data_IF_907121905163
#
_entry.id   IF_907121905163
#
_cell.length_a   1.000
_cell.length_b   1.000
_cell.length_c   1.000
_cell.angle_alpha   90.00
_cell.angle_beta   90.00
_cell.angle_gamma   90.00
#
_symmetry.space_group_name_H-M   'P 1'
#
loop_
_entity.id
_entity.type
_entity.pdbx_description
1 polymer ?
#
# COMPACT_ATOMS: atom_id res chain seq x y z
N UNK A 1 -22.58 -60.17 -27.95
CA UNK A 1 -22.98 -59.61 -26.69
C UNK A 1 -22.80 -58.23 -27.08
N UNK A 2 -24.28 -57.47 -27.46
CA UNK A 2 -24.34 -55.81 -27.62
C UNK A 2 -23.67 -55.32 -26.13
N UNK A 3 -22.63 -55.02 -25.92
CA UNK A 3 -21.86 -54.04 -24.68
C UNK A 3 -21.89 -52.75 -25.39
N UNK A 4 -23.04 -51.99 -25.27
CA UNK A 4 -23.01 -50.57 -25.15
C UNK A 4 -24.07 -49.70 -25.26
N UNK A 5 -25.13 -50.41 -25.26
CA UNK A 5 -26.62 -49.67 -25.20
C UNK A 5 -26.75 -49.50 -23.50
N UNK A 6 -26.83 -48.13 -23.08
CA UNK A 6 -27.13 -47.33 -21.62
C UNK A 6 -28.53 -48.21 -21.51
N UNK A 7 -29.29 -48.76 -20.39
CA UNK A 7 -30.53 -49.28 -20.15
C UNK A 7 -31.49 -48.01 -19.86
N UNK A 8 -32.57 -47.73 -21.29
CA UNK A 8 -33.39 -46.99 -21.19
C UNK A 8 -34.48 -47.15 -21.11
N UNK A 9 -35.34 -46.69 -20.36
CA UNK A 9 -36.61 -47.20 -20.22
C UNK A 9 -37.67 -45.83 -20.82
N UNK A 10 -38.74 -46.35 -21.26
CA UNK A 10 -39.45 -45.21 -21.99
C UNK A 10 -40.89 -46.07 -21.67
N UNK A 11 -42.39 -44.48 -21.42
CA UNK A 11 -43.14 -45.38 -20.59
C UNK A 11 -44.04 -43.54 -21.48
N UNK A 12 -45.16 -43.98 -21.58
CA UNK A 12 -46.43 -43.11 -22.37
C UNK A 12 -47.49 -43.11 -20.88
N UNK A 13 -47.61 -41.58 -20.41
CA UNK A 13 -48.12 -41.25 -19.31
C UNK A 13 -49.62 -40.18 -19.87
N UNK A 14 -51.16 -40.66 -19.89
CA UNK A 14 -52.37 -39.90 -20.12
C UNK A 14 -51.95 -38.25 -18.86
N UNK A 15 -51.42 -37.47 -18.89
CA UNK A 15 -52.12 -36.28 -17.75
C UNK A 15 -53.40 -36.11 -17.21
N UNK A 16 -53.94 -35.97 -15.88
CA UNK A 16 -54.54 -35.71 -15.30
C UNK A 16 -54.72 -34.76 -14.41
N UNK A 17 -55.70 -34.33 -13.58
CA UNK A 17 -55.72 -33.46 -12.65
C UNK A 17 -54.72 -33.99 -11.31
N UNK A 18 -54.33 -34.87 -11.37
CA UNK A 18 -53.59 -35.78 -10.07
C UNK A 18 -52.50 -35.76 -10.12
N UNK A 19 -51.58 -36.21 -9.75
CA UNK A 19 -50.04 -36.08 -10.05
C UNK A 19 -49.73 -38.22 -10.18
N UNK A 20 -49.29 -38.43 -11.21
CA UNK A 20 -49.11 -39.91 -11.40
C UNK A 20 -47.53 -40.37 -11.46
N UNK A 21 -47.40 -40.95 -10.62
CA UNK A 21 -46.14 -41.92 -10.37
C UNK A 21 -45.89 -43.50 -10.71
N UNK A 22 -44.80 -43.83 -11.92
CA UNK A 22 -44.49 -44.82 -11.83
C UNK A 22 -43.50 -45.32 -11.42
N UNK A 23 -42.80 -46.69 -10.33
CA UNK A 23 -41.92 -47.14 -9.89
C UNK A 23 -41.87 -48.07 -11.12
N UNK A 24 -40.04 -47.45 -10.78
CA UNK A 24 -39.06 -48.67 -11.54
C UNK A 24 -38.13 -49.24 -10.78
N UNK A 25 -37.99 -50.42 -10.65
CA UNK A 25 -36.78 -51.51 -10.53
C UNK A 25 -35.36 -51.59 -11.25
N UNK A 26 -34.27 -51.05 -10.40
CA UNK A 26 -32.87 -50.88 -11.08
C UNK A 26 -32.32 -51.91 -10.37
N UNK A 27 -31.37 -52.71 -11.44
CA UNK A 27 -30.31 -53.56 -10.73
C UNK A 27 -28.98 -53.39 -11.08
N UNK A 28 -28.10 -53.03 -10.24
CA UNK A 28 -26.43 -52.92 -10.51
C UNK A 28 -25.88 -54.52 -10.89
N UNK A 29 -25.14 -54.45 -11.46
CA UNK A 29 -24.28 -55.00 -11.98
C UNK A 29 -23.01 -55.67 -10.83
N UNK A 30 -23.22 -57.00 -10.53
CA UNK A 30 -22.20 -57.43 -9.63
C UNK A 30 -21.10 -57.38 -9.84
N UNK A 31 -20.05 -57.14 -9.16
CA UNK A 31 -18.59 -56.62 -8.79
C UNK A 31 -18.41 -55.45 -10.18
N UNK A 32 -18.87 -54.23 -10.19
CA UNK A 32 -18.43 -52.97 -10.14
C UNK A 32 -16.93 -52.24 -10.03
N UNK A 33 -16.04 -52.12 -11.47
CA UNK A 33 -14.73 -51.43 -10.92
C UNK A 33 -14.70 -49.94 -10.85
N UNK A 34 -15.86 -49.17 -10.99
CA UNK A 34 -16.34 -48.03 -10.25
C UNK A 34 -17.06 -48.05 -9.29
N UNK A 35 -16.92 -48.23 -8.22
CA UNK A 35 -18.06 -47.90 -7.14
C UNK A 35 -18.02 -46.56 -6.33
N UNK A 36 -17.50 -45.85 -6.51
CA UNK A 36 -17.02 -44.22 -6.30
C UNK A 36 -17.79 -43.09 -7.19
N UNK A 37 -18.19 -43.25 -8.14
CA UNK A 37 -19.06 -42.02 -8.98
C UNK A 37 -20.26 -42.73 -8.90
N UNK A 38 -20.92 -41.32 -8.43
CA UNK A 38 -22.49 -41.89 -8.44
C UNK A 38 -23.01 -42.48 -9.88
N UNK A 39 -24.20 -42.87 -9.87
CA UNK A 39 -25.18 -43.75 -11.06
C UNK A 39 -26.17 -42.70 -11.53
N UNK A 40 -25.69 -41.99 -12.42
CA UNK A 40 -26.12 -40.68 -13.12
C UNK A 40 -27.76 -40.78 -13.90
N UNK A 41 -28.92 -41.07 -13.29
CA UNK A 41 -30.35 -41.38 -13.82
C UNK A 41 -30.94 -40.09 -14.58
N UNK A 42 -30.94 -40.08 -16.24
CA UNK A 42 -31.01 -39.15 -16.71
C UNK A 42 -32.54 -39.49 -17.45
N UNK A 43 -33.64 -38.52 -16.96
CA UNK A 43 -35.06 -38.62 -17.66
C UNK A 43 -35.31 -37.59 -18.66
N UNK A 44 -35.80 -37.33 -19.81
CA UNK A 44 -36.52 -36.74 -20.61
C UNK A 44 -37.91 -36.91 -20.90
N UNK A 45 -38.62 -35.92 -21.14
CA UNK A 45 -40.24 -36.12 -21.06
C UNK A 45 -40.54 -35.23 -22.55
N UNK A 46 -41.90 -35.55 -22.95
CA UNK A 46 -42.23 -34.63 -23.93
C UNK A 46 -43.49 -34.95 -23.95
N UNK A 47 -44.59 -33.99 -24.15
CA UNK A 47 -46.35 -33.50 -23.99
C UNK A 47 -46.28 -33.96 -25.45
N UNK A 48 -47.39 -34.89 -25.51
CA UNK A 48 -48.16 -34.84 -26.89
C UNK A 48 -49.28 -34.56 -27.11
N UNK A 49 -49.46 -33.33 -27.90
CA UNK A 49 -50.73 -32.36 -27.17
C UNK A 49 -52.02 -33.03 -28.10
N UNK A 50 -52.80 -33.12 -27.15
CA UNK A 50 -54.20 -34.13 -27.83
C UNK A 50 -55.07 -32.96 -27.47
N UNK A 51 -55.83 -32.30 -29.08
CA UNK A 51 -57.14 -31.61 -28.87
C UNK A 51 -58.21 -31.92 -28.16
N UNK A 52 -58.68 -31.13 -27.00
CA UNK A 52 -60.41 -31.28 -26.77
C UNK A 52 -61.37 -30.75 -27.68
N UNK A 53 -62.43 -31.50 -27.55
CA UNK A 53 -63.54 -30.90 -28.38
C UNK A 53 -63.94 -29.96 -28.94
N UNK A 54 -63.62 -29.09 -28.19
CA UNK A 54 -63.25 -27.32 -28.53
C UNK A 54 -62.17 -27.37 -29.65
N UNK A 55 -61.37 -28.27 -30.23
CA UNK A 55 -59.87 -27.77 -30.83
C UNK A 55 -58.49 -27.44 -30.33
N UNK A 56 -59.24 -26.91 -29.05
CA UNK A 56 -58.16 -25.97 -28.25
C UNK A 56 -56.98 -27.08 -27.88
N UNK A 57 -55.86 -27.13 -27.66
CA UNK A 57 -54.25 -27.47 -27.36
C UNK A 57 -53.64 -27.32 -26.70
N UNK A 58 -53.50 -27.98 -25.42
CA UNK A 58 -52.87 -27.17 -24.25
C UNK A 58 -51.37 -27.76 -24.24
N UNK A 59 -50.41 -26.62 -24.31
CA UNK A 59 -49.20 -25.90 -24.74
C UNK A 59 -48.31 -26.00 -22.96
N UNK A 60 -47.25 -26.67 -23.00
CA UNK A 60 -45.87 -26.71 -21.97
C UNK A 60 -45.86 -25.52 -22.15
N UNK A 61 -45.54 -24.88 -20.48
CA UNK A 61 -44.86 -23.82 -20.59
C UNK A 61 -43.73 -23.52 -20.77
N UNK A 62 -43.08 -22.16 -21.76
CA UNK A 62 -41.90 -22.44 -22.49
C UNK A 62 -40.47 -22.91 -21.38
N UNK A 63 -40.80 -22.16 -20.04
CA UNK A 63 -39.54 -22.40 -19.06
C UNK A 63 -39.37 -23.58 -18.27
N UNK A 64 -40.24 -24.35 -18.70
CA UNK A 64 -40.67 -25.95 -18.51
C UNK A 64 -39.46 -26.62 -18.59
N UNK A 65 -38.61 -27.52 -17.92
CA UNK A 65 -37.43 -27.83 -18.29
C UNK A 65 -38.11 -29.57 -18.19
N UNK A 66 -37.74 -30.08 -19.07
CA UNK A 66 -38.46 -30.89 -19.81
C UNK A 66 -37.44 -32.38 -19.92
N UNK A 67 -35.96 -32.18 -19.34
CA UNK A 67 -35.02 -32.76 -18.79
C UNK A 67 -34.67 -32.81 -17.88
N UNK A 68 -34.14 -33.68 -16.93
CA UNK A 68 -33.94 -33.72 -15.26
C UNK A 68 -33.07 -34.89 -15.14
N UNK A 69 -32.09 -34.98 -14.17
CA UNK A 69 -30.81 -35.95 -13.75
C UNK A 69 -31.10 -35.98 -12.36
N UNK A 70 -30.58 -37.64 -11.71
CA UNK A 70 -30.72 -38.21 -10.81
C UNK A 70 -29.30 -38.60 -10.54
N UNK A 71 -28.38 -38.06 -9.19
CA UNK A 71 -27.18 -38.46 -8.89
C UNK A 71 -27.28 -39.67 -7.69
N UNK A 72 -27.37 -41.33 -7.87
CA UNK A 72 -27.70 -41.96 -6.63
C UNK A 72 -26.31 -42.35 -6.58
N UNK A 73 -25.74 -42.54 -5.26
CA UNK A 73 -24.62 -42.50 -4.77
C UNK A 73 -24.22 -44.21 -4.45
N UNK A 74 -23.53 -45.01 -4.70
CA UNK A 74 -23.33 -46.41 -4.43
C UNK A 74 -22.93 -46.36 -2.76
N UNK A 75 -23.54 -47.76 -1.94
CA UNK A 75 -23.36 -47.67 -0.64
C UNK A 75 -21.92 -47.77 -0.04
N UNK A 76 -22.09 -47.33 0.99
CA UNK A 76 -20.66 -46.54 1.49
C UNK A 76 -20.13 -46.91 2.28
N UNK A 77 -18.84 -47.33 2.63
CA UNK A 77 -18.03 -47.52 4.10
C UNK A 77 -18.64 -47.18 5.49
N UNK A 78 -19.47 -47.74 5.81
CA UNK A 78 -19.90 -46.93 6.78
C UNK A 78 -19.39 -48.11 8.31
N UNK A 79 -18.48 -48.61 8.07
CA UNK A 79 -18.04 -49.81 8.98
C UNK A 79 -19.28 -51.29 9.12
N UNK A 80 -18.79 -51.55 9.73
CA UNK A 80 -19.76 -53.17 10.13
C UNK A 80 -21.24 -52.85 10.57
N UNK A 81 -21.64 -51.90 11.23
CA UNK A 81 -23.16 -51.61 11.76
C UNK A 81 -23.95 -50.90 10.39
N UNK A 82 -23.31 -50.36 9.50
CA UNK A 82 -23.57 -49.93 8.15
C UNK A 82 -24.45 -48.39 8.57
N UNK A 83 -24.19 -47.80 9.56
CA UNK A 83 -24.47 -46.47 10.02
C UNK A 83 -23.61 -45.83 9.80
N UNK A 84 -23.48 -44.89 8.77
CA UNK A 84 -22.26 -43.63 8.32
C UNK A 84 -23.21 -42.47 9.72
N UNK A 85 -21.88 -42.04 11.19
CA UNK A 85 -21.40 -40.95 11.61
C UNK A 85 -20.82 -39.97 11.31
N UNK A 86 -21.02 -38.65 10.81
CA UNK A 86 -20.31 -37.99 10.38
C UNK A 86 -19.82 -37.34 11.69
N UNK A 87 -18.78 -35.98 11.39
CA UNK A 87 -18.00 -35.12 12.42
C UNK A 87 -17.71 -34.50 11.67
N UNK A 88 -18.90 -33.50 11.21
CA UNK A 88 -18.19 -32.06 10.16
C UNK A 88 -17.84 -30.83 11.21
N UNK A 89 -16.19 -29.97 11.05
CA UNK A 89 -15.92 -29.43 11.38
C UNK A 89 -15.49 -28.51 10.87
N UNK A 90 -16.27 -26.89 11.10
CA UNK A 90 -16.00 -25.64 10.08
C UNK A 90 -14.95 -24.62 11.03
N UNK A 91 -14.20 -23.80 10.75
CA UNK A 91 -13.66 -22.95 11.21
C UNK A 91 -13.10 -21.68 9.85
N UNK A 92 -12.98 -20.38 10.29
CA UNK A 92 -12.44 -19.60 8.73
C UNK A 92 -11.94 -18.03 9.69
N UNK A 93 -11.54 -17.76 8.70
CA UNK A 93 -10.56 -16.40 8.74
C UNK A 93 -10.84 -15.09 7.57
N UNK A 94 -10.41 -14.02 8.11
CA UNK A 94 -11.17 -13.07 6.79
C UNK A 94 -10.10 -12.56 5.63
N UNK A 95 -9.31 -13.94 6.15
CA UNK A 95 -8.15 -13.77 4.61
C UNK A 95 -7.26 -12.15 4.84
N UNK A 96 -6.65 -11.97 6.16
CA UNK A 96 -5.86 -10.93 6.30
C UNK A 96 -6.58 -9.66 6.30
N UNK A 97 -7.59 -9.55 5.99
CA UNK A 97 -8.89 -8.06 6.45
C UNK A 97 -8.89 -7.70 7.60
N UNK A 98 -8.80 -6.22 8.20
CA UNK A 98 -8.58 -6.07 9.07
C UNK A 98 -9.84 -5.44 9.93
N UNK A 99 -10.67 -5.67 9.37
CA UNK A 99 -11.93 -4.64 8.93
C UNK A 99 -12.77 -4.51 8.05
N UNK A 100 -14.02 -4.43 7.73
CA UNK A 100 -14.88 -4.12 6.83
C UNK A 100 -15.18 -2.80 6.59
N UNK A 101 -14.04 -2.37 5.58
CA UNK A 101 -14.77 -1.30 4.82
C UNK A 101 -15.69 -0.29 4.24
N UNK A 102 -16.10 0.55 5.03
CA UNK A 102 -17.30 1.49 4.60
C UNK A 102 -16.93 1.83 2.62
N UNK A 103 -16.64 1.01 1.93
CA UNK A 103 -16.63 1.93 0.67
C UNK A 103 -17.26 0.71 0.08
N UNK A 104 -18.27 1.81 -1.14
CA UNK A 104 -19.41 0.88 -2.00
C UNK A 104 -17.93 -0.26 -3.16
N UNK A 105 -18.48 -1.30 -2.97
CA UNK A 105 -17.33 -1.95 -4.28
C UNK A 105 -16.45 -2.94 -3.21
N UNK A 106 -16.22 -2.79 -1.55
CA UNK A 106 -15.77 -3.49 -0.78
C UNK A 106 -15.59 -4.92 -1.27
N UNK A 107 -14.72 -5.72 -1.35
CA UNK A 107 -14.80 -6.83 -1.40
C UNK A 107 -14.07 -7.52 -0.44
N UNK A 108 -14.84 -8.57 0.97
CA UNK A 108 -14.58 -9.00 1.74
C UNK A 108 -14.49 -10.51 1.36
N UNK A 109 -13.25 -11.38 1.46
CA UNK A 109 -12.60 -12.59 1.39
C UNK A 109 -12.57 -13.32 2.61
N UNK A 110 -13.29 -14.63 2.86
CA UNK A 110 -13.24 -15.77 3.80
C UNK A 110 -12.37 -16.49 3.31
N UNK A 111 -11.57 -17.28 4.25
CA UNK A 111 -11.04 -18.31 3.80
C UNK A 111 -11.56 -19.32 5.11
N UNK A 112 -12.68 -20.48 4.66
CA UNK A 112 -13.39 -21.25 5.06
C UNK A 112 -12.59 -22.82 5.33
N UNK A 113 -12.34 -23.52 6.41
CA UNK A 113 -12.12 -24.64 6.60
C UNK A 113 -13.13 -25.77 6.79
N UNK A 114 -13.14 -26.19 5.76
CA UNK A 114 -13.98 -27.50 5.99
C UNK A 114 -13.28 -29.14 6.62
N UNK A 115 -13.68 -29.51 7.56
CA UNK A 115 -12.97 -30.69 7.77
C UNK A 115 -13.96 -31.76 8.22
N UNK A 116 -14.04 -33.47 7.66
CA UNK A 116 -14.95 -34.28 7.87
C UNK A 116 -13.50 -35.12 9.45
N UNK A 117 -14.26 -35.42 10.07
CA UNK A 117 -13.12 -36.45 11.19
C UNK A 117 -13.98 -37.83 11.58
N UNK A 118 -15.36 -37.60 11.33
CA UNK A 118 -16.44 -39.22 11.44
C UNK A 118 -16.30 -40.00 10.22
N UNK A 119 -17.56 -40.35 10.19
CA UNK A 119 -17.77 -41.07 8.87
C UNK A 119 -17.65 -40.71 7.50
N UNK A 120 -18.43 -41.15 6.71
CA UNK A 120 -18.90 -40.31 5.43
C UNK A 120 -20.07 -39.47 5.91
N UNK A 121 -19.67 -38.21 5.30
CA UNK A 121 -21.22 -37.09 5.17
C UNK A 121 -21.83 -37.42 4.05
N UNK A 122 -23.14 -37.17 4.13
CA UNK A 122 -24.76 -37.08 3.02
C UNK A 122 -24.84 -36.03 2.91
N UNK A 123 -24.97 -35.64 1.44
CA UNK A 123 -25.47 -33.75 1.10
C UNK A 123 -24.68 -33.18 2.05
N UNK A 124 -23.50 -33.15 1.93
CA UNK A 124 -22.63 -32.05 3.07
C UNK A 124 -23.29 -30.35 2.34
N UNK A 125 -23.44 -29.83 3.27
CA UNK A 125 -23.83 -28.02 2.64
C UNK A 125 -23.18 -27.20 4.13
N UNK A 126 -22.75 -25.64 3.48
CA UNK A 126 -22.52 -25.07 4.52
C UNK A 126 -23.42 -23.75 4.12
N UNK A 127 -23.79 -23.14 5.55
CA UNK A 127 -24.46 -21.92 5.27
C UNK A 127 -23.75 -20.95 6.17
N UNK A 128 -24.14 -19.79 5.45
CA UNK A 128 -23.61 -18.35 5.65
C UNK A 128 -24.37 -17.72 6.36
N UNK A 129 -24.58 -17.16 7.50
CA UNK A 129 -25.37 -16.05 8.07
C UNK A 129 -24.71 -15.34 8.35
N UNK A 130 -24.71 -13.78 7.71
CA UNK A 130 -24.05 -12.82 7.41
C UNK A 130 -24.85 -11.50 7.40
N UNK A 131 -24.25 -10.13 7.85
CA UNK A 131 -25.12 -8.85 8.04
C UNK A 131 -25.88 -8.42 6.51
N UNK A 132 -26.77 -7.71 6.40
CA UNK A 132 -27.14 -6.96 5.48
C UNK A 132 -26.46 -6.65 4.78
N UNK A 133 -25.73 -5.54 4.92
CA UNK A 133 -24.76 -4.82 4.59
C UNK A 133 -23.61 -5.42 3.42
N UNK A 134 -23.51 -7.00 3.31
CA UNK A 134 -22.39 -7.49 2.36
C UNK A 134 -23.85 -8.45 1.98
N UNK A 135 -23.29 -8.66 0.23
CA UNK A 135 -23.90 -9.52 -0.86
C UNK A 135 -22.80 -10.30 -0.86
N UNK A 136 -23.63 -11.80 -0.94
CA UNK A 136 -23.04 -13.13 -1.29
C UNK A 136 -22.29 -13.01 -2.93
N UNK A 137 -20.64 -13.03 -2.84
CA UNK A 137 -20.38 -13.52 -4.93
C UNK A 137 -20.39 -14.68 -4.90
N UNK A 138 -19.69 -15.74 -4.22
CA UNK A 138 -19.36 -16.99 -4.85
C UNK A 138 -18.35 -17.59 -3.60
N UNK A 139 -18.20 -18.77 -3.61
CA UNK A 139 -17.15 -19.41 -3.50
C UNK A 139 -16.71 -20.75 -4.21
N UNK A 140 -15.22 -20.62 -4.02
CA UNK A 140 -14.12 -21.76 -4.66
C UNK A 140 -13.27 -22.57 -3.71
N UNK A 141 -13.21 -23.44 -4.27
CA UNK A 141 -11.84 -24.34 -3.39
C UNK A 141 -10.40 -23.76 -3.89
N UNK A 142 -9.77 -23.51 -2.90
CA UNK A 142 -8.70 -23.22 -2.92
C UNK A 142 -7.63 -24.06 -3.06
N UNK A 143 -7.65 -25.41 -2.06
CA UNK A 143 -6.79 -26.82 -1.61
C UNK A 143 -8.24 -27.23 -1.08
N UNK A 144 -7.83 -29.08 -1.81
CA UNK A 144 -8.62 -30.06 -1.14
C UNK A 144 -8.01 -31.27 -0.81
N UNK A 145 -8.00 -32.26 -0.13
CA UNK A 145 -7.46 -33.62 -0.56
C UNK A 145 -8.22 -34.48 -1.37
N UNK A 146 -9.34 -34.20 -1.39
CA UNK A 146 -10.90 -34.92 -1.87
C UNK A 146 -11.57 -33.68 -2.98
N UNK A 147 -11.59 -34.50 -3.88
CA UNK A 147 -12.74 -33.80 -4.84
C UNK A 147 -13.86 -33.10 -4.55
N UNK A 148 -13.92 -31.60 -4.66
CA UNK A 148 -14.94 -30.74 -4.03
C UNK A 148 -15.67 -29.88 -4.76
N UNK A 149 -16.24 -29.68 -5.41
CA UNK A 149 -17.19 -28.23 -6.12
C UNK A 149 -18.34 -27.85 -5.37
N UNK A 150 -18.41 -26.75 -4.75
CA UNK A 150 -19.07 -25.87 -4.06
C UNK A 150 -20.07 -25.20 -5.06
N UNK A 151 -21.53 -25.47 -5.05
CA UNK A 151 -22.62 -25.03 -5.74
C UNK A 151 -23.53 -24.19 -4.75
N UNK A 152 -23.59 -22.92 -4.90
CA UNK A 152 -23.72 -22.23 -3.96
C UNK A 152 -24.89 -21.24 -4.49
N UNK A 153 -25.32 -21.11 -3.29
CA UNK A 153 -27.23 -20.23 -3.50
C UNK A 153 -27.26 -18.99 -2.46
N UNK A 154 -27.93 -17.98 -2.85
CA UNK A 154 -28.01 -16.75 -2.14
C UNK A 154 -29.95 -17.23 -1.78
N UNK A 155 -30.44 -16.79 -0.71
CA UNK A 155 -31.65 -17.53 -0.25
C UNK A 155 -32.18 -15.88 -0.07
N UNK A 156 -33.65 -15.78 -0.79
CA UNK A 156 -34.58 -14.75 -0.89
C UNK A 156 -34.78 -14.74 0.50
N UNK A 157 -35.07 -13.10 0.82
CA UNK A 157 -35.05 -12.66 2.47
C UNK A 157 -36.63 -12.58 2.73
N UNK A 158 -36.90 -13.05 3.38
CA UNK A 158 -38.60 -12.35 4.47
C UNK A 158 -38.21 -11.21 5.25
N UNK A 159 -39.05 -10.05 4.80
CA UNK A 159 -38.14 -8.70 4.92
C UNK A 159 -38.08 -8.58 6.66
N UNK A 160 -37.34 -7.21 6.26
CA UNK A 160 -36.86 -6.43 7.44
C UNK A 160 -35.87 -7.04 9.08
N UNK A 161 -35.42 -7.89 8.39
CA UNK A 161 -34.05 -8.60 9.07
C UNK A 161 -32.34 -8.03 8.83
N UNK A 162 -32.34 -7.99 9.87
CA UNK A 162 -30.60 -7.39 9.63
C UNK A 162 -29.52 -8.56 9.01
N UNK A 163 -30.24 -9.27 8.82
CA UNK A 163 -29.23 -10.51 8.30
C UNK A 163 -29.58 -11.52 7.43
N UNK A 164 -28.42 -12.06 6.51
CA UNK A 164 -28.25 -12.23 5.00
C UNK A 164 -28.29 -13.84 4.77
N UNK A 165 -28.76 -14.71 4.12
CA UNK A 165 -28.85 -16.08 4.52
C UNK A 165 -27.76 -16.74 3.27
N UNK A 166 -26.93 -17.62 3.18
CA UNK A 166 -26.61 -18.08 1.69
C UNK A 166 -26.35 -19.84 2.12
N UNK A 167 -25.94 -20.37 0.79
CA UNK A 167 -25.79 -21.87 0.88
C UNK A 167 -24.71 -22.44 0.35
N UNK A 168 -24.06 -22.82 0.52
CA UNK A 168 -23.35 -24.13 -0.29
C UNK A 168 -23.52 -25.09 -0.42
N UNK A 169 -24.05 -26.28 -1.46
CA UNK A 169 -23.84 -28.06 -1.49
C UNK A 169 -22.61 -28.39 -2.24
N UNK A 170 -22.09 -29.25 -2.06
CA UNK A 170 -20.91 -29.81 -2.88
C UNK A 170 -21.10 -31.29 -3.73
N UNK A 171 -20.45 -31.20 -4.82
CA UNK A 171 -20.17 -31.85 -5.42
C UNK A 171 -19.01 -33.03 -5.61
N UNK A 172 -19.11 -34.06 -5.63
CA UNK A 172 -20.13 -35.12 -5.10
C UNK A 172 -20.78 -35.02 -3.79
N UNK A 173 -21.69 -34.96 -4.29
CA UNK A 173 -23.06 -34.96 -2.91
C UNK A 173 -22.26 -35.74 -1.86
N UNK A 174 -21.32 -36.44 -1.34
CA UNK A 174 -20.58 -36.74 -0.43
C UNK A 174 -19.10 -36.60 0.52
N UNK A 175 -19.50 -36.43 1.25
CA UNK A 175 -17.61 -36.19 1.94
C UNK A 175 -17.27 -37.39 2.72
N UNK A 176 -16.10 -37.53 2.01
CA UNK A 176 -15.19 -38.70 2.97
C UNK A 176 -14.48 -38.36 4.01
N UNK A 177 -14.70 -39.31 4.55
CA UNK A 177 -13.63 -39.39 6.38
C UNK A 177 -12.36 -38.71 5.85
N UNK A 178 -11.80 -37.93 6.97
CA UNK A 178 -10.61 -37.33 6.24
C UNK A 178 -10.72 -36.45 5.20
N UNK A 179 -11.63 -35.53 5.10
CA UNK A 179 -11.54 -34.93 4.22
C UNK A 179 -11.22 -33.37 4.89
N UNK A 180 -9.98 -32.63 4.24
CA UNK A 180 -9.95 -31.34 4.80
C UNK A 180 -10.16 -30.30 3.22
N UNK A 181 -10.66 -29.21 3.56
CA UNK A 181 -10.95 -28.54 2.45
C UNK A 181 -10.67 -27.13 2.74
N UNK A 182 -10.27 -26.50 2.01
CA UNK A 182 -10.21 -25.08 1.83
C UNK A 182 -10.97 -24.32 0.48
N UNK A 183 -12.17 -23.22 1.69
CA UNK A 183 -12.68 -22.94 0.38
C UNK A 183 -12.36 -21.37 0.50
N UNK A 184 -12.17 -20.69 -0.63
CA UNK A 184 -12.77 -18.96 -0.71
C UNK A 184 -13.53 -18.91 -0.59
N UNK A 185 -13.95 -18.26 -0.38
CA UNK A 185 -15.56 -17.28 -0.12
C UNK A 185 -15.42 -15.57 -0.10
N UNK A 186 -16.44 -15.41 -1.07
CA UNK A 186 -16.58 -13.40 -1.61
C UNK A 186 -17.87 -13.22 -1.15
N UNK A 187 -17.58 -11.81 -0.83
CA UNK A 187 -18.95 -11.09 -0.30
C UNK A 187 -18.75 -9.32 -0.92
N UNK A 188 -19.51 -8.84 -1.08
CA UNK A 188 -19.34 -7.53 -1.91
C UNK A 188 -20.39 -6.78 -0.63
N UNK A 189 -19.48 -5.31 -0.32
CA UNK A 189 -20.51 -4.47 0.79
C UNK A 189 -21.82 -3.75 -0.78
N UNK A 190 -22.73 -3.95 0.22
CA UNK A 190 -24.21 -3.40 -0.20
C UNK A 190 -24.04 -1.89 -0.49
N UNK A 191 -24.77 -0.89 -1.02
CA UNK A 191 -25.11 0.01 -0.82
C UNK A 191 -26.73 0.06 -0.49
N UNK A 192 -26.91 0.58 0.75
CA UNK A 192 -28.39 0.85 1.04
C UNK A 192 -29.20 0.23 2.28
N UNK A 193 -28.30 -0.46 3.09
CA UNK A 193 -28.62 -1.18 4.31
C UNK A 193 -27.69 -0.18 5.43
N UNK A 194 -28.56 -0.14 7.08
CA UNK A 194 -28.12 0.98 7.96
C UNK A 194 -26.78 -0.16 8.50
N UNK A 195 -25.72 0.72 8.39
CA UNK A 195 -24.52 0.06 8.59
C UNK A 195 -24.06 0.00 10.06
N UNK A 196 -23.88 -0.91 10.96
CA UNK A 196 -24.09 -1.50 12.03
C UNK A 196 -22.60 -0.15 12.66
N UNK A 197 -22.81 -0.18 13.83
CA UNK A 197 -22.17 0.90 14.73
C UNK A 197 -20.69 0.93 15.06
N UNK A 198 -20.33 -0.56 15.00
CA UNK A 198 -19.10 -1.15 15.45
C UNK A 198 -18.43 -2.45 15.09
N UNK A 199 -19.51 -3.40 15.03
CA UNK A 199 -18.79 -4.69 14.54
C UNK A 199 -19.99 -5.16 13.73
N UNK A 200 -19.77 -5.81 12.09
CA UNK A 200 -20.04 -6.90 11.67
C UNK A 200 -20.43 -8.55 12.46
N UNK A 201 -20.94 -9.34 12.07
CA UNK A 201 -20.87 -11.26 12.88
C UNK A 201 -21.07 -11.58 11.25
N UNK A 202 -20.46 -12.87 11.31
CA UNK A 202 -20.64 -14.18 10.45
C UNK A 202 -20.96 -15.09 11.42
N UNK A 203 -21.63 -15.77 11.23
CA UNK A 203 -21.86 -17.44 11.36
C UNK A 203 -21.75 -18.16 10.03
N UNK A 204 -20.87 -19.07 9.87
CA UNK A 204 -20.72 -20.45 9.25
C UNK A 204 -20.95 -21.51 9.66
N UNK A 205 -22.08 -22.52 9.48
CA UNK A 205 -22.57 -23.75 9.75
C UNK A 205 -21.91 -24.80 9.10
N UNK A 206 -21.91 -25.74 9.40
CA UNK A 206 -21.43 -27.21 8.53
C UNK A 206 -22.96 -27.77 8.86
N UNK A 207 -23.14 -28.96 7.68
CA UNK A 207 -24.42 -29.95 8.43
C UNK A 207 -24.58 -30.69 7.14
N UNK A 208 -24.52 -32.13 7.16
CA UNK A 208 -24.98 -33.57 6.56
C UNK A 208 -26.32 -33.75 7.00
N UNK A 209 -26.78 -34.74 5.82
CA UNK A 209 -28.18 -35.50 6.59
C UNK A 209 -28.04 -36.08 7.16
N UNK A 210 -27.14 -36.99 7.10
CA UNK A 210 -26.62 -38.14 8.39
C UNK A 210 -26.22 -37.73 9.04
N UNK A 211 -26.54 -36.83 10.03
CA UNK A 211 -25.77 -35.63 11.21
C UNK A 211 -27.36 -35.34 11.74
N UNK A 212 -27.40 -36.10 13.16
CA UNK A 212 -28.37 -36.70 13.94
C UNK A 212 -28.35 -35.63 14.91
N UNK A 213 -27.09 -35.09 15.46
CA UNK A 213 -26.64 -33.91 16.41
C UNK A 213 -25.27 -33.30 15.93
N UNK A 214 -26.12 -31.57 16.03
CA UNK A 214 -25.04 -31.02 15.24
C UNK A 214 -24.26 -30.16 17.10
N UNK A 215 -22.56 -30.83 16.27
CA UNK A 215 -21.86 -30.72 17.88
C UNK A 215 -21.32 -29.35 17.42
N UNK A 216 -20.75 -28.70 18.49
CA UNK A 216 -20.42 -27.18 18.56
C UNK A 216 -19.27 -26.06 17.55
N UNK A 217 -18.60 -28.01 17.43
CA UNK A 217 -17.49 -27.25 16.21
C UNK A 217 -18.08 -27.52 14.66
N UNK A 218 -19.47 -27.85 14.32
CA UNK A 218 -20.09 -27.55 12.88
C UNK A 218 -20.42 -26.33 12.63
N UNK A 219 -20.14 -25.13 13.85
CA UNK A 219 -20.42 -23.99 13.95
C UNK A 219 -19.31 -23.12 14.18
N UNK A 220 -19.07 -21.81 13.49
CA UNK A 220 -17.88 -20.99 13.41
C UNK A 220 -18.89 -19.61 13.59
N UNK A 221 -18.53 -18.94 14.50
CA UNK A 221 -18.63 -17.32 14.39
C UNK A 221 -17.62 -16.54 14.50
N UNK A 222 -17.51 -15.61 13.88
CA UNK A 222 -16.51 -14.02 14.08
C UNK A 222 -17.01 -13.03 14.05
N UNK A 223 -16.45 -11.99 14.44
CA UNK A 223 -16.71 -10.31 14.58
C UNK A 223 -15.76 -10.01 13.23
N UNK A 224 -15.95 -9.15 12.69
CA UNK A 224 -14.83 -7.79 11.92
C UNK A 224 -15.38 -6.44 12.36
N UNK A 225 -14.62 -5.78 12.21
CA UNK A 225 -14.95 -4.14 12.87
C UNK A 225 -15.53 -3.36 11.94
N UNK A 226 -16.38 -2.75 11.45
CA UNK A 226 -16.69 -1.60 11.06
C UNK A 226 -15.78 -0.31 10.18
N UNK A 227 -15.07 -0.06 9.50
CA UNK A 227 -13.96 0.72 9.07
C UNK A 227 -14.77 1.84 8.01
N UNK A 228 -14.82 3.01 8.89
CA UNK A 228 -15.57 4.63 8.64
C UNK A 228 -14.00 5.01 7.00
N UNK A 229 -14.20 5.38 6.19
CA UNK A 229 -13.28 6.10 5.49
C UNK A 229 -13.04 7.02 6.20
N UNK A 230 -11.63 7.82 6.02
CA UNK A 230 -11.06 9.10 6.64
C UNK A 230 -10.36 9.78 5.45
N UNK A 231 -10.49 11.08 5.59
CA UNK A 231 -9.73 11.29 4.41
C UNK A 231 -8.84 12.99 4.47
N UNK A 232 -7.48 12.30 5.23
CA UNK A 232 -6.76 13.38 6.59
C UNK A 232 -5.50 13.31 5.49
N UNK A 233 -5.10 14.14 4.81
CA UNK A 233 -3.87 14.87 4.58
C UNK A 233 -3.04 15.03 5.10
N UNK A 234 -1.98 15.18 4.86
CA UNK A 234 -0.41 15.91 5.00
C UNK A 234 0.67 16.69 3.88
N UNK A 235 0.65 17.47 4.27
CA UNK A 235 1.18 18.28 2.98
C UNK A 235 2.85 19.11 3.43
N UNK A 236 3.13 19.19 2.32
CA UNK A 236 4.45 19.99 2.39
C UNK A 236 4.21 21.53 2.19
N UNK A 237 4.70 22.54 2.92
CA UNK A 237 4.39 23.84 2.87
C UNK A 237 5.58 24.79 2.65
N UNK A 238 5.68 26.12 2.57
CA UNK A 238 6.71 26.55 2.18
C UNK A 238 8.30 26.40 3.22
N UNK A 239 9.03 25.86 2.38
CA UNK A 239 9.92 24.75 3.60
C UNK A 239 11.15 25.20 2.23
N UNK A 240 12.79 25.42 3.24
CA UNK A 240 13.82 25.88 2.29
C UNK A 240 13.80 24.84 1.39
N UNK A 241 14.10 25.09 0.18
CA UNK A 241 14.60 23.82 -1.14
C UNK A 241 16.13 23.71 -0.84
N UNK A 242 16.89 24.85 -0.82
CA UNK A 242 18.16 25.09 -1.04
C UNK A 242 18.85 25.26 -0.57
N UNK A 243 20.17 25.44 0.35
CA UNK A 243 20.88 26.34 1.05
C UNK A 243 22.81 25.85 0.34
N UNK A 244 23.53 27.07 0.37
CA UNK A 244 24.83 26.27 0.09
C UNK A 244 25.62 26.63 1.55
N UNK A 245 27.28 26.23 1.18
CA UNK A 245 27.79 26.66 2.47
C UNK A 245 29.39 26.63 1.96
N UNK A 246 30.50 27.37 1.94
CA UNK A 246 31.49 27.33 2.06
C UNK A 246 32.62 26.02 2.43
N UNK A 247 33.13 25.41 2.02
CA UNK A 247 33.92 24.25 2.23
C UNK A 247 34.83 24.30 3.50
N UNK A 248 35.44 25.75 3.37
CA UNK A 248 36.38 26.28 4.28
C UNK A 248 35.98 26.68 5.77
N UNK A 249 34.55 27.35 5.15
CA UNK A 249 34.32 28.55 7.22
C UNK A 249 32.56 27.95 6.29
N UNK A 250 32.02 27.16 6.91
CA UNK A 250 30.37 27.36 6.58
C UNK A 250 30.04 27.97 8.12
N UNK A 251 29.41 29.20 7.26
CA UNK A 251 28.68 29.90 8.14
C UNK A 251 27.11 29.37 8.64
N UNK A 252 26.73 29.14 10.15
CA UNK A 252 25.37 28.86 10.31
C UNK A 252 24.50 29.34 9.39
N UNK A 253 23.48 28.79 9.20
CA UNK A 253 22.16 29.32 8.45
C UNK A 253 20.82 28.42 8.66
N UNK A 254 19.73 29.02 8.40
CA UNK A 254 18.43 28.65 9.39
C UNK A 254 18.14 27.58 7.80
N UNK A 255 17.86 26.20 8.61
CA UNK A 255 16.70 25.00 7.99
C UNK A 255 15.71 25.17 8.58
N UNK A 256 14.53 25.23 7.51
CA UNK A 256 13.02 25.40 7.82
C UNK A 256 12.15 23.97 6.78
N UNK A 257 11.52 23.20 7.73
CA UNK A 257 10.73 22.22 6.82
C UNK A 257 9.51 22.48 7.72
N UNK A 258 8.14 22.90 6.83
CA UNK A 258 7.28 23.43 7.21
C UNK A 258 5.78 22.38 6.56
N UNK A 259 5.15 21.75 7.61
CA UNK A 259 4.08 20.98 6.85
C UNK A 259 2.62 21.20 7.35
N UNK A 260 1.44 20.81 6.83
CA UNK A 260 0.19 20.93 7.17
C UNK A 260 -0.52 19.58 7.18
N UNK A 261 -1.08 19.41 8.51
CA UNK A 261 -2.12 18.09 8.27
C UNK A 261 -3.58 18.98 8.38
N UNK A 262 -4.67 18.15 7.51
CA UNK A 262 -5.91 18.61 7.23
C UNK A 262 -6.79 17.77 6.78
N UNK A 263 -7.97 18.04 7.47
CA UNK A 263 -9.18 17.04 7.96
C UNK A 263 -9.87 17.41 6.55
N UNK A 264 -10.01 16.75 5.55
CA UNK A 264 -11.07 16.85 4.42
C UNK A 264 -12.48 16.59 4.54
N UNK A 265 -12.80 15.45 5.17
CA UNK A 265 -13.73 15.26 5.65
C UNK A 265 -14.47 15.85 6.51
N UNK A 266 -16.25 15.39 6.39
CA UNK A 266 -16.89 15.93 7.53
C UNK A 266 -16.99 15.42 8.91
N UNK A 267 -16.38 14.24 9.38
CA UNK A 267 -16.69 13.80 10.31
C UNK A 267 -15.46 13.85 11.35
N UNK A 268 -15.34 14.43 12.45
CA UNK A 268 -14.03 14.97 13.11
C UNK A 268 -13.05 13.68 13.45
N UNK A 269 -12.23 13.79 14.01
CA UNK A 269 -11.43 12.32 13.66
C UNK A 269 -9.91 12.81 14.62
N UNK A 270 -9.70 11.75 15.56
CA UNK A 270 -8.41 11.36 16.33
C UNK A 270 -7.62 11.14 15.33
N UNK A 271 -5.99 11.44 15.36
CA UNK A 271 -4.81 11.12 14.13
C UNK A 271 -3.87 11.30 15.17
N UNK A 272 -2.96 10.16 14.95
CA UNK A 272 -1.35 10.30 15.10
C UNK A 272 -0.59 10.59 13.64
N UNK A 273 0.02 11.96 14.57
CA UNK A 273 1.23 11.90 13.00
C UNK A 273 2.58 11.87 13.74
N UNK A 274 3.38 11.42 12.84
CA UNK A 274 4.71 11.03 13.34
C UNK A 274 5.38 11.86 11.95
N UNK A 275 6.80 12.52 12.72
CA UNK A 275 8.04 13.46 11.98
C UNK A 275 9.08 12.78 12.09
N UNK A 276 9.89 12.48 11.07
CA UNK A 276 11.34 12.12 11.69
C UNK A 276 11.98 12.90 10.52
N UNK A 277 12.76 13.43 11.46
CA UNK A 277 13.82 14.80 11.34
C UNK A 277 15.55 14.45 11.36
N UNK A 278 16.01 14.85 10.55
CA UNK A 278 17.53 14.67 10.33
C UNK A 278 18.11 15.41 11.62
N UNK A 279 18.35 15.41 12.56
CA UNK A 279 19.27 16.08 13.35
C UNK A 279 20.89 16.04 13.03
N UNK A 280 21.60 15.14 11.92
CA UNK A 280 22.74 14.65 12.33
C UNK A 280 22.94 14.41 10.63
N UNK A 281 23.63 14.71 9.66
CA UNK A 281 24.24 14.68 8.42
C UNK A 281 25.47 13.67 8.06
N UNK A 282 25.57 12.90 7.09
CA UNK A 282 26.53 11.89 7.29
C UNK A 282 27.90 13.17 6.85
N UNK A 283 27.48 14.34 6.61
CA UNK A 283 28.54 15.22 6.53
C UNK A 283 29.09 16.12 7.65
N UNK A 284 28.49 15.83 8.68
CA UNK A 284 28.71 16.18 10.35
C UNK A 284 27.92 17.62 10.34
N UNK A 285 26.78 17.87 9.69
CA UNK A 285 26.01 19.10 9.99
C UNK A 285 25.23 18.62 10.72
N UNK A 286 24.63 19.71 11.81
CA UNK A 286 23.36 19.47 12.78
C UNK A 286 22.76 20.67 12.93
N UNK A 287 21.38 19.87 13.03
CA UNK A 287 20.28 20.69 13.04
C UNK A 287 19.78 21.05 14.21
N UNK A 288 19.43 22.27 14.95
CA UNK A 288 19.36 22.19 16.08
C UNK A 288 17.92 22.92 15.90
N UNK A 289 17.11 22.05 15.87
CA UNK A 289 15.34 22.19 15.46
C UNK A 289 14.82 22.95 17.26
N UNK A 290 14.11 23.92 16.63
CA UNK A 290 13.25 24.74 17.18
C UNK A 290 11.45 24.58 16.57
N UNK A 291 11.21 23.33 17.36
CA UNK A 291 9.14 23.09 17.03
C UNK A 291 8.15 24.34 16.87
N UNK A 292 7.85 24.87 15.97
CA UNK A 292 6.48 25.55 16.44
C UNK A 292 4.77 25.21 15.77
N UNK A 293 4.21 25.26 16.19
CA UNK A 293 2.94 25.34 15.83
C UNK A 293 1.96 26.24 16.12
N UNK A 294 1.52 25.83 14.60
CA UNK A 294 -0.01 26.65 14.50
C UNK A 294 -0.89 26.43 14.35
N UNK A 295 -2.15 26.66 15.28
CA UNK A 295 -3.47 25.84 14.98
C UNK A 295 -4.45 27.04 15.18
N UNK A 296 -5.48 26.76 15.07
CA UNK A 296 -6.73 28.19 14.89
C UNK A 296 -7.39 27.84 16.78
N UNK A 297 -7.35 26.38 17.42
CA UNK A 297 -7.77 26.88 18.59
C UNK A 297 -6.40 25.92 19.23
N UNK A 298 -6.56 26.59 19.85
CA UNK A 298 -4.96 26.34 21.14
C UNK A 298 -4.83 24.80 21.38
N UNK A 299 -5.63 24.16 22.39
CA UNK A 299 -5.55 22.59 22.59
C UNK A 299 -5.56 21.64 22.15
N UNK A 300 -5.58 21.54 20.65
CA UNK A 300 -6.14 20.13 20.61
C UNK A 300 -5.33 19.06 20.22
N UNK A 301 -3.74 19.19 20.42
CA UNK A 301 -2.79 18.45 20.22
C UNK A 301 -1.59 18.03 21.26
N UNK A 302 -0.64 17.62 21.68
CA UNK A 302 0.03 16.86 22.42
C UNK A 302 1.11 16.06 21.58
N UNK A 303 2.29 16.56 21.60
CA UNK A 303 4.00 16.47 20.92
C UNK A 303 4.69 15.95 22.09
N UNK A 304 5.43 14.66 21.97
CA UNK A 304 6.80 14.16 22.18
C UNK A 304 7.95 15.42 22.57
N UNK A 305 8.22 16.04 23.33
CA UNK A 305 9.61 16.69 23.09
C UNK A 305 10.73 16.06 22.50
N UNK A 306 11.10 16.85 22.13
CA UNK A 306 12.42 16.02 21.18
C UNK A 306 13.80 15.57 22.13
N UNK A 307 13.43 15.86 22.89
CA UNK A 307 14.54 15.23 23.93
C UNK A 307 14.51 13.85 24.68
N UNK A 308 12.83 13.09 24.46
CA UNK A 308 12.73 12.17 25.03
C UNK A 308 13.57 10.71 24.02
N UNK A 309 14.45 11.25 23.18
CA UNK A 309 15.27 10.71 22.69
C UNK A 309 15.88 8.99 23.38
N UNK A 310 15.04 8.27 23.55
CA UNK A 310 15.50 6.22 23.51
C UNK A 310 16.56 6.22 22.82
N UNK A 311 18.11 6.37 23.63
CA UNK A 311 19.19 6.30 22.81
C UNK A 311 18.98 4.29 23.03
N UNK A 312 18.81 4.37 21.65
CA UNK A 312 18.90 3.05 20.73
C UNK A 312 20.25 3.00 19.48
N UNK A 313 21.05 3.45 19.58
CA UNK A 313 22.23 3.18 18.67
C UNK A 313 22.43 1.94 18.49
N UNK A 314 21.41 1.20 17.53
CA UNK A 314 21.28 -0.09 16.91
C UNK A 314 22.36 0.46 15.54
N UNK A 315 23.49 0.01 15.96
CA UNK A 315 24.32 -0.17 14.41
C UNK A 315 24.06 -1.06 13.22
N UNK A 316 22.44 -0.83 12.85
CA UNK A 316 22.59 -1.69 11.83
C UNK A 316 23.53 -1.00 10.52
N UNK A 317 24.49 -1.72 10.38
CA UNK A 317 25.11 -2.06 8.21
C UNK A 317 23.97 -1.55 7.55
N UNK A 318 23.27 -1.06 7.17
CA UNK A 318 21.93 -0.36 6.34
C UNK A 318 22.87 -0.26 4.92
N UNK A 319 22.99 -1.44 3.79
CA UNK A 319 23.46 -1.60 2.86
C UNK A 319 21.69 -1.74 2.00
N UNK A 320 21.13 -0.57 2.14
CA UNK A 320 20.11 -0.92 1.10
C UNK A 320 19.54 0.83 0.91
N UNK A 321 19.46 1.20 0.14
CA UNK A 321 19.01 2.43 -0.80
C UNK A 321 17.84 2.81 0.32
N UNK A 322 17.68 3.56 1.55
CA UNK A 322 16.20 3.66 2.20
C UNK A 322 15.37 5.26 1.04
N UNK A 323 14.51 4.58 0.35
CA UNK A 323 13.82 5.93 -0.11
C UNK A 323 12.59 6.50 1.01
N UNK A 324 12.38 6.25 2.09
CA UNK A 324 11.41 6.74 2.71
C UNK A 324 12.20 7.54 4.23
N UNK A 325 11.92 8.18 4.66
CA UNK A 325 12.59 9.15 6.26
C UNK A 325 13.85 9.81 5.77
N UNK A 326 14.51 9.91 6.55
CA UNK A 326 15.65 10.84 6.94
C UNK A 326 16.80 10.69 5.62
N UNK A 327 16.48 10.85 4.43
CA UNK A 327 17.73 10.89 3.30
C UNK A 327 18.75 11.48 3.90
N UNK A 328 19.88 11.05 4.03
CA UNK A 328 21.55 11.35 4.26
C UNK A 328 21.63 11.57 5.82
N UNK A 329 21.19 11.25 6.73
CA UNK A 329 21.20 11.69 7.75
C UNK A 329 21.74 10.36 8.72
N UNK A 330 22.35 10.43 9.71
CA UNK A 330 23.40 9.66 10.84
C UNK A 330 22.29 9.57 11.84
N UNK A 331 22.04 10.50 12.23
CA UNK A 331 20.54 11.06 13.22
C UNK A 331 19.34 11.01 12.76
N UNK A 332 18.40 10.42 13.03
CA UNK A 332 17.00 10.31 12.35
C UNK A 332 15.99 10.37 13.57
N UNK A 333 15.66 11.25 14.46
CA UNK A 333 14.82 10.89 15.79
C UNK A 333 13.19 11.18 14.89
N UNK A 334 12.27 10.60 16.09
CA UNK A 334 10.82 10.72 15.64
C UNK A 334 10.23 11.36 16.61
N UNK A 335 9.44 12.18 15.98
CA UNK A 335 8.10 13.16 17.14
C UNK A 335 6.83 12.50 16.92
N UNK A 336 6.59 12.21 17.89
CA UNK A 336 4.93 11.93 18.00
C UNK A 336 4.24 12.90 18.40
N UNK A 337 2.82 13.54 17.76
CA UNK A 337 2.43 14.32 17.36
C UNK A 337 0.30 13.55 17.62
N UNK A 338 0.37 14.02 19.23
CA UNK A 338 -1.30 13.38 19.38
C UNK A 338 -2.56 14.34 18.71
N UNK A 339 -3.33 13.89 17.96
CA UNK A 339 -4.37 14.79 17.71
C UNK A 339 -5.75 15.08 18.25
N UNK A 340 -6.29 14.76 19.27
CA UNK A 340 -7.44 14.31 19.81
C UNK A 340 -8.47 14.48 19.19
N UNK A 341 -8.91 15.66 18.05
CA UNK A 341 -9.76 16.14 17.05
C UNK A 341 -9.63 16.84 15.96
N UNK A 342 -9.64 16.94 14.86
CA UNK A 342 -9.64 17.46 13.91
C UNK A 342 -10.59 17.66 12.91
N UNK A 343 -11.29 18.84 13.31
CA UNK A 343 -13.08 18.71 12.51
C UNK A 343 -13.13 19.64 11.40
N UNK A 344 -13.95 19.14 10.27
CA UNK A 344 -13.95 19.51 9.35
C UNK A 344 -13.40 20.70 8.76
N UNK A 345 -12.53 20.83 7.64
CA UNK A 345 -11.58 21.95 6.95
C UNK A 345 -10.46 22.43 8.28
N UNK A 346 -10.28 21.95 9.45
CA UNK A 346 -9.41 22.26 10.64
C UNK A 346 -7.95 21.84 9.83
N UNK A 347 -7.36 22.72 10.03
CA UNK A 347 -6.06 22.44 9.67
C UNK A 347 -4.93 22.57 11.00
N UNK A 348 -3.89 22.07 10.96
CA UNK A 348 -2.76 22.04 12.13
C UNK A 348 -1.50 22.48 10.88
N UNK A 349 -0.68 23.42 11.03
CA UNK A 349 0.23 23.56 10.22
C UNK A 349 1.41 23.35 11.91
N UNK A 350 2.98 22.76 11.33
CA UNK A 350 3.87 22.54 12.05
C UNK A 350 5.08 22.88 11.36
N UNK A 351 5.91 23.32 12.25
CA UNK A 351 6.92 24.33 11.51
C UNK A 351 8.11 24.02 12.35
N UNK A 352 9.01 23.05 11.34
CA UNK A 352 10.25 22.71 12.43
C UNK A 352 11.31 23.91 11.85
N UNK A 353 12.09 24.65 12.16
CA UNK A 353 12.43 25.81 12.06
C UNK A 353 14.00 25.61 13.17
N UNK A 354 15.25 25.66 12.32
CA UNK A 354 16.38 26.14 13.33
C UNK A 354 17.51 26.05 12.85
N UNK A 355 18.80 26.22 13.28
CA UNK A 355 20.08 26.46 12.83
C UNK A 355 21.18 25.58 12.06
N UNK A 356 21.31 25.23 10.98
CA UNK A 356 21.68 24.39 10.54
C UNK A 356 23.45 24.79 10.13
N UNK A 357 24.02 23.57 11.43
CA UNK A 357 25.91 24.52 10.94
C UNK A 357 26.65 22.97 11.51
N UNK A 358 27.73 23.52 10.94
CA UNK A 358 28.98 22.33 11.30
C UNK A 358 29.36 22.86 12.85
N UNK A 359 29.92 21.96 13.67
CA UNK A 359 31.15 22.58 14.74
C UNK A 359 32.29 22.37 14.38
N UNK A 360 32.92 21.00 13.36
CA UNK A 360 34.12 20.60 13.65
C UNK A 360 34.73 21.24 12.14
N UNK A 361 35.53 22.17 12.25
CA UNK A 361 35.99 22.91 10.88
C UNK A 361 37.10 22.79 10.89
N UNK A 362 37.39 21.18 11.32
CA UNK A 362 38.87 20.88 11.18
C UNK A 362 38.90 19.98 10.05
N UNK A 363 38.20 19.34 9.64
CA UNK A 363 38.11 18.32 8.21
C UNK A 363 37.83 19.72 6.77
N UNK A 364 38.39 19.22 6.20
CA UNK A 364 38.41 20.05 4.87
C UNK A 364 37.27 19.65 4.38
N UNK A 365 36.12 19.55 3.73
CA UNK A 365 35.45 19.77 2.80
C UNK A 365 34.98 19.66 1.66
N UNK A 366 34.96 18.84 0.81
CA UNK A 366 34.82 18.50 -0.82
C UNK A 366 33.71 19.44 -1.29
N UNK A 367 33.88 19.68 -2.47
CA UNK A 367 32.63 20.19 -2.99
C UNK A 367 31.86 19.36 -3.68
N UNK A 368 30.83 19.37 -3.53
CA UNK A 368 29.37 18.57 -3.44
C UNK A 368 28.25 18.78 -3.45
N UNK A 369 26.77 18.46 -3.90
CA UNK A 369 25.70 18.60 -3.29
C UNK A 369 25.30 16.98 -2.48
N UNK A 370 24.24 17.51 -1.72
CA UNK A 370 23.97 16.21 -0.74
C UNK A 370 21.91 16.72 -0.69
N UNK A 371 21.48 16.05 -0.41
CA UNK A 371 20.28 15.97 0.40
C UNK A 371 19.74 15.64 1.37
N UNK A 372 18.75 16.80 2.43
CA UNK A 372 18.45 16.53 3.57
C UNK A 372 17.24 16.70 3.77
N UNK A 373 15.98 14.52 3.88
CA UNK A 373 15.58 14.89 3.69
C UNK A 373 14.70 14.99 4.99
N UNK A 374 13.27 14.95 5.48
CA UNK A 374 12.58 15.03 6.63
C UNK A 374 11.16 14.43 5.86
N UNK A 375 10.73 13.68 6.88
CA UNK A 375 9.28 13.10 6.54
C UNK A 375 8.12 13.30 7.73
N UNK A 376 7.19 13.70 7.02
CA UNK A 376 5.81 13.48 8.25
C UNK A 376 4.92 12.32 7.43
N UNK A 377 4.51 11.38 8.17
CA UNK A 377 3.42 10.22 7.89
C UNK A 377 1.89 10.48 9.28
N UNK A 378 1.14 10.36 8.69
CA UNK A 378 -0.07 9.85 9.68
C UNK A 378 -0.96 8.78 9.48
N UNK A 379 -0.96 8.27 11.03
CA UNK A 379 -1.75 7.22 11.33
C UNK A 379 -2.91 7.69 12.00
N UNK A 380 -4.08 6.83 11.59
CA UNK A 380 -5.29 6.85 12.27
C UNK A 380 -5.90 5.26 12.84
N UNK A 381 -6.38 5.97 13.93
CA UNK A 381 -7.05 4.65 14.56
C UNK A 381 -7.69 2.99 13.33
N UNK A 382 -6.81 2.44 13.33
CA UNK A 382 -6.97 1.51 12.09
C UNK A 382 -7.91 0.72 12.73
N UNK A 383 -8.68 0.45 13.85
CA UNK A 383 -9.81 -0.27 14.64
C UNK A 383 -11.11 0.17 14.66
N UNK A 384 -11.27 1.21 13.57
CA UNK A 384 -12.59 2.27 13.59
C UNK A 384 -12.17 3.29 12.48
N UNK A 385 -11.37 3.37 11.41
CA UNK A 385 -11.13 4.31 10.46
C UNK A 385 -9.68 3.85 9.63
N UNK A 386 -10.26 4.05 8.37
CA UNK A 386 -9.26 3.54 7.59
C UNK A 386 -8.84 4.97 6.10
N UNK A 387 -7.59 5.09 5.67
CA UNK A 387 -7.16 6.36 5.42
C UNK A 387 -7.65 5.71 3.74
N UNK A 388 -8.85 7.20 2.96
CA UNK A 388 -9.33 7.33 1.62
C UNK A 388 -8.33 7.01 0.65
N UNK A 389 -7.35 8.18 1.08
CA UNK A 389 -5.84 8.42 -0.11
C UNK A 389 -5.00 7.23 0.06
N UNK A 390 -4.40 7.31 -0.78
CA UNK A 390 -2.59 6.13 -1.16
C UNK A 390 -1.63 6.85 -0.30
N UNK A 391 -1.59 7.71 0.12
CA UNK A 391 -0.22 8.21 0.29
C UNK A 391 -0.60 9.39 2.18
N UNK A 392 -0.09 8.39 2.47
CA UNK A 392 -0.64 8.25 4.18
C UNK A 392 0.79 9.34 4.92
N UNK A 393 1.79 10.06 4.04
CA UNK A 393 2.72 10.37 4.01
C UNK A 393 3.40 11.83 3.15
N UNK A 394 4.06 12.93 3.24
CA UNK A 394 4.93 13.51 2.67
C UNK A 394 6.20 13.77 3.11
N UNK A 395 6.93 14.04 1.78
CA UNK A 395 8.96 14.26 2.10
C UNK A 395 8.95 15.58 2.00
N UNK A 396 9.72 16.50 2.13
CA UNK A 396 10.82 17.51 2.34
C UNK A 396 12.21 17.36 1.90
N UNK A 397 12.64 17.66 0.71
CA UNK A 397 13.94 17.51 0.90
C UNK A 397 14.56 19.06 0.29
N UNK A 398 15.46 19.22 0.94
CA UNK A 398 16.56 20.49 0.66
C UNK A 398 18.07 20.26 0.08
N UNK A 399 18.19 20.65 -0.89
CA UNK A 399 19.20 20.28 -1.44
C UNK A 399 20.96 20.91 -0.84
N UNK A 400 21.64 20.70 -0.43
CA UNK A 400 22.64 21.62 0.09
C UNK A 400 24.15 21.21 -0.82
N UNK A 401 24.90 22.54 -1.02
CA UNK A 401 25.59 22.23 -2.08
C UNK A 401 26.26 23.04 -1.18
N UNK A 402 28.09 22.69 -1.24
CA UNK A 402 29.38 22.44 -1.13
C UNK A 402 30.26 23.46 -2.17
N UNK A 403 30.31 24.62 -1.86
CA UNK A 403 30.95 25.93 -2.92
C UNK A 403 32.50 26.05 -2.20
N UNK A 404 33.85 25.27 -3.30
CA UNK A 404 34.41 25.65 -2.60
C UNK A 404 35.16 26.61 -3.30
N UNK A 405 35.59 27.80 -2.33
CA UNK A 405 36.04 28.85 -3.14
C UNK A 405 37.26 29.23 -3.63
N UNK A 406 37.42 30.11 -5.12
CA UNK A 406 38.37 29.90 -5.76
C UNK A 406 39.41 30.83 -5.11
N UNK A 407 40.80 29.68 -5.34
CA UNK A 407 42.47 29.55 -4.95
C UNK A 407 42.78 30.45 -6.24
N UNK A 408 43.28 31.91 -6.45
CA UNK A 408 43.66 32.44 -7.38
C UNK A 408 44.99 32.05 -7.50
N UNK A 409 45.84 31.86 -6.36
CA UNK A 409 47.16 32.06 -5.55
C UNK A 409 48.28 30.97 -7.19
N UNK A 410 47.30 29.98 -7.08
CA UNK A 410 48.86 28.87 -8.15
C UNK A 410 48.23 29.41 -9.41
N UNK A 411 47.16 29.85 -10.06
CA UNK A 411 46.90 30.53 -11.07
C UNK A 411 48.04 31.32 -11.32
N UNK A 412 48.15 32.38 -10.69
CA UNK A 412 48.71 33.95 -10.61
C UNK A 412 50.30 33.17 -10.84
N UNK A 413 50.70 32.29 -9.44
CA UNK A 413 52.05 31.69 -9.60
C UNK A 413 52.71 31.12 -11.36
N UNK A 414 51.34 30.23 -11.88
CA UNK A 414 51.66 29.39 -12.92
C UNK A 414 51.87 30.81 -13.90
N UNK A 415 50.99 31.51 -13.90
CA UNK A 415 50.80 32.65 -14.86
C UNK A 415 52.52 33.52 -14.61
N UNK A 416 53.01 33.62 -14.13
CA UNK A 416 53.75 34.52 -13.80
C UNK A 416 55.30 33.78 -14.39
N UNK A 417 55.51 32.30 -13.92
CA UNK A 417 56.17 31.69 -14.33
C UNK A 417 56.27 31.05 -15.35
N UNK A 418 55.46 30.89 -16.25
CA UNK A 418 54.99 30.79 -17.84
C UNK A 418 55.05 32.26 -18.26
N UNK A 419 54.83 33.48 -17.78
CA UNK A 419 55.25 34.35 -18.59
C UNK A 419 56.93 35.13 -18.25
N UNK A 420 58.17 34.60 -17.45
CA UNK A 420 59.01 34.63 -17.15
C UNK A 420 60.00 34.02 -18.16
N UNK A 421 59.16 32.83 -18.49
CA UNK A 421 59.88 31.66 -19.34
C UNK A 421 59.49 31.68 -20.70
N UNK A 422 58.74 32.58 -21.06
CA UNK A 422 58.20 33.05 -22.27
C UNK A 422 58.83 34.31 -22.91
N UNK A 423 58.93 35.20 -21.88
CA UNK A 423 60.10 36.65 -22.13
C UNK A 423 61.52 35.85 -21.90
N UNK A 424 61.90 34.75 -21.73
CA UNK A 424 63.38 34.55 -21.49
C UNK A 424 63.48 33.85 -23.16
N UNK A 425 62.77 33.17 -23.80
CA UNK A 425 62.35 32.36 -24.74
C UNK A 425 62.69 33.80 -25.81
N UNK A 426 61.62 34.86 -25.73
CA UNK A 426 61.27 35.90 -27.02
C UNK A 426 62.98 36.79 -26.81
N UNK A 427 63.16 37.21 -25.95
CA UNK A 427 65.27 37.60 -25.62
C UNK A 427 65.99 36.71 -25.74
N UNK A 428 66.24 35.59 -26.03
CA UNK A 428 66.52 34.60 -26.83
C UNK A 428 66.73 34.78 -28.11
N UNK A 429 65.63 34.52 -28.78
CA UNK A 429 65.17 34.88 -30.06
C UNK A 429 65.56 36.19 -30.44
N UNK A 430 65.26 37.19 -30.23
CA UNK A 430 65.86 38.59 -30.27
C UNK A 430 67.36 39.05 -30.50
N UNK A 431 68.23 38.49 -29.04
CA UNK A 431 69.36 37.89 -29.07
C UNK A 431 69.99 37.15 -30.39
N UNK A 432 69.55 36.27 -30.85
CA UNK A 432 70.27 35.33 -31.87
C UNK A 432 69.52 36.17 -33.28
N UNK A 433 68.12 37.00 -33.54
CA UNK A 433 68.37 37.90 -34.55
C UNK A 433 69.12 39.16 -34.64
N UNK A 434 70.08 39.25 -33.08
CA UNK A 434 71.02 40.26 -33.26
C UNK A 434 70.71 41.75 -33.11
N UNK A 435 69.47 41.63 -32.18
CA UNK A 435 68.72 42.98 -31.72
C UNK A 435 69.27 43.55 -30.57
N UNK A 436 70.10 43.19 -30.25
CA UNK A 436 70.99 43.85 -28.69
C UNK A 436 72.39 44.04 -28.99
N UNK A 437 73.11 43.82 -30.28
CA UNK A 437 74.44 44.18 -30.77
C UNK A 437 74.33 46.11 -30.89
N UNK A 438 74.54 46.88 -29.72
CA UNK A 438 74.95 47.95 -29.51
C UNK A 438 76.53 48.36 -30.08
N UNK A 439 77.06 49.07 -31.29
CA UNK A 439 78.49 49.69 -31.14
C UNK A 439 78.40 50.92 -29.93
N UNK A 440 79.09 51.06 -29.38
CA UNK A 440 79.41 52.14 -28.67
C UNK A 440 80.63 53.29 -29.85
N UNK A 441 80.61 54.08 -29.75
CA UNK A 441 80.94 55.25 -29.86
C UNK A 441 82.19 55.79 -29.15
N UNK A 442 83.33 56.49 -29.12
CA UNK A 442 84.08 56.62 -28.48
C UNK A 442 84.09 57.82 -27.72
N UNK A 443 84.76 58.59 -26.95
CA UNK A 443 84.98 59.53 -26.17
C UNK A 443 85.97 60.66 -26.18
N UNK A 444 86.18 62.05 -26.72
CA UNK A 444 86.85 63.13 -26.63
C UNK A 444 86.27 63.69 -25.92
N UNK A 445 87.19 64.45 -25.35
CA UNK A 445 87.24 66.30 -24.24
C UNK A 445 87.61 67.48 -25.18
N UNK A 446 86.89 68.56 -24.78
CA UNK A 446 87.83 70.08 -24.47
C UNK A 446 86.49 70.93 -24.29
N UNK A 447 86.02 71.27 -24.00
CA UNK A 447 86.38 72.44 -22.89
C UNK A 447 86.39 73.82 -23.95
N UNK A 448 85.51 75.23 -23.85
CA UNK A 448 85.19 76.06 -22.72
C UNK A 448 84.61 77.02 -23.23
N UNK A 449 83.31 77.77 -22.38
CA UNK A 449 82.98 79.46 -22.11
C UNK A 449 81.85 79.82 -21.36
N UNK A 450 82.35 80.25 -19.79
CA UNK A 450 81.95 81.21 -19.34
C UNK A 450 80.02 81.64 -19.02
N UNK A 451 80.76 81.63 -17.97
CA UNK A 451 79.09 82.71 -16.81
C UNK A 451 78.13 82.63 -16.76
N UNK A 452 77.03 83.30 -15.60
CA UNK A 452 77.96 83.64 -14.54
C UNK A 452 76.07 83.91 -13.83
N UNK A 453 76.35 83.56 -12.33
CA UNK A 453 74.87 84.39 -11.56
C UNK A 453 73.76 83.67 -11.71
N UNK A 454 73.63 82.93 -10.40
CA UNK A 454 72.53 83.79 -9.23
C UNK A 454 71.08 83.50 -9.64
N UNK A 455 69.98 83.27 -8.46
CA UNK A 455 70.19 83.08 -7.75
C UNK A 455 68.92 82.50 -7.37
N UNK A 456 68.91 81.50 -6.18
CA UNK A 456 67.23 81.27 -5.86
C UNK A 456 65.91 82.79 -5.52
N UNK A 457 64.82 82.30 -4.78
CA UNK A 457 64.01 81.62 -4.06
C UNK A 457 62.77 81.57 -4.32
N UNK A 458 62.22 80.70 -3.70
CA UNK A 458 60.72 80.41 -3.04
C UNK A 458 59.23 80.99 -4.00
N UNK A 459 58.45 79.74 -3.45
CA UNK A 459 57.31 80.61 -2.42
C UNK A 459 55.59 80.48 -3.89
N UNK A 460 55.10 79.46 -2.87
CA UNK A 460 53.19 79.81 -3.49
C UNK A 460 52.56 79.27 -4.49
N UNK A 461 51.38 78.39 -4.03
CA UNK A 461 50.23 78.11 -4.38
C UNK A 461 48.84 79.36 -4.10
N UNK A 462 48.23 79.55 -4.97
CA UNK A 462 47.07 78.12 -5.49
C UNK A 462 46.01 79.05 -5.86
N UNK A 463 45.26 78.23 -6.34
CA UNK A 463 43.69 78.32 -6.64
C UNK A 463 43.35 78.20 -8.04
N UNK A 464 42.25 77.14 -8.01
CA UNK A 464 41.18 77.22 -8.94
C UNK A 464 40.89 78.01 -9.70
N UNK A 465 39.76 77.49 -10.67
CA UNK A 465 38.25 77.46 -11.09
C UNK A 465 38.43 77.54 -12.90
N UNK A 466 37.47 76.28 -13.65
CA UNK A 466 36.11 76.15 -13.53
C UNK A 466 35.64 76.84 -15.03
N UNK A 467 34.50 76.27 -15.83
CA UNK A 467 33.99 76.87 -16.80
C UNK A 467 34.37 75.45 -17.77
N UNK A 468 32.98 74.88 -18.56
CA UNK A 468 31.98 75.36 -18.38
C UNK A 468 31.01 73.73 -18.63
#
# INVERSE_FOLDING_TARGET
>A
MLENESPSFSDSLQLGVMPICINKTLWAQACLDDSFSPVVLWTKFSVQEQPDNNNLQPVLHPETKTSTYIEVPFQKDCGQDGICVPDLSVSFHFSGSKGLKLSPNFILNLTVKLENLGELAYEPAIYFNYSSVLSFQGASVLHSNWPLFPACRMHAFPGNASVRHSSCHFRPPALKAGTRAFLWVSFRSSKGDTWPDKFVYFTIRAHSLNESNIQENNEATGRLPVLYPVNIIVKELKSTAYLNFSTRDPVKKVLTHSYEVRNLDSNATAINVTFELPLKTKHGFFWNITPSYYSEEKNHFSCTPLFTLRTGISKKNVTKRIKRGCEGAVACPKIYCFINTLAKGESIRFNFSGDFYREDKSSKLMSETFHVGSEASIRVDETRFFLNEAEDFSQITTEIELISPFNPVPIIIGSTIGGIVLLAIIVAVLYKLGFFKRKRAPQMDAMDANAAGAAAPTDQAPSTSAAS
#
